data_IF_519866003611
#
_entry.id   IF_519866003611
#
_cell.length_a   1.000
_cell.length_b   1.000
_cell.length_c   1.000
_cell.angle_alpha   90.00
_cell.angle_beta   90.00
_cell.angle_gamma   90.00
#
_symmetry.space_group_name_H-M   'P 1'
#
loop_
_entity.id
_entity.type
_entity.pdbx_description
1 polymer ?
#
# COMPACT_ATOMS: atom_id res chain seq x y z
N UNK A 1 -9.52 23.63 19.08
CA UNK A 1 -8.64 23.39 17.08
C UNK A 1 -9.14 22.05 17.20
N UNK A 2 -10.08 22.33 16.21
CA UNK A 2 -10.70 20.70 15.67
C UNK A 2 -9.87 19.83 15.06
N UNK A 3 -9.39 18.68 15.52
CA UNK A 3 -8.29 17.66 14.62
C UNK A 3 -8.88 16.92 13.32
N UNK A 4 -8.30 18.16 12.08
CA UNK A 4 -8.43 17.57 11.14
C UNK A 4 -8.18 16.76 10.60
N UNK A 5 -7.54 15.02 11.60
CA UNK A 5 -6.67 14.17 11.28
C UNK A 5 -7.30 13.36 10.09
N UNK A 6 -8.32 12.90 10.23
CA UNK A 6 -9.54 12.46 9.30
C UNK A 6 -9.10 13.38 7.86
N UNK A 7 -9.20 14.49 7.86
CA UNK A 7 -9.85 15.00 7.24
C UNK A 7 -8.19 15.43 6.08
N UNK A 8 -7.32 15.64 6.75
CA UNK A 8 -5.94 15.70 6.17
C UNK A 8 -5.42 14.65 5.71
N UNK A 9 -6.06 13.28 6.08
CA UNK A 9 -5.49 11.63 5.53
C UNK A 9 -6.12 11.73 4.53
N UNK A 10 -7.75 12.63 4.61
CA UNK A 10 -8.80 12.67 3.05
C UNK A 10 -7.98 13.62 2.05
N UNK A 11 -7.29 14.59 2.89
CA UNK A 11 -6.97 15.96 1.72
C UNK A 11 -5.92 15.23 1.31
N UNK A 12 -5.13 14.64 1.43
CA UNK A 12 -3.63 14.57 1.57
C UNK A 12 -3.49 13.01 0.31
N UNK A 13 -4.57 12.43 0.84
CA UNK A 13 -4.76 11.30 0.00
C UNK A 13 -5.21 11.65 -1.67
N UNK A 14 -5.72 12.72 -1.42
CA UNK A 14 -7.01 12.96 -2.71
C UNK A 14 -5.90 13.56 -3.34
N UNK A 15 -4.57 14.62 -3.02
CA UNK A 15 -3.84 15.13 -3.98
C UNK A 15 -2.74 14.10 -4.26
N UNK A 16 -2.37 13.41 -3.72
CA UNK A 16 -1.04 11.90 -4.08
C UNK A 16 -1.76 11.21 -5.55
N UNK A 17 -3.13 11.17 -5.74
CA UNK A 17 -3.33 10.86 -6.88
C UNK A 17 -3.52 11.35 -7.79
N UNK A 18 -3.35 13.03 -8.45
CA UNK A 18 -3.61 13.79 -9.16
C UNK A 18 -2.09 14.05 -9.82
N UNK A 19 -0.90 14.36 -9.06
CA UNK A 19 0.80 14.19 -9.32
C UNK A 19 1.50 13.27 -9.95
N UNK A 20 1.23 12.42 -10.41
CA UNK A 20 2.43 11.43 -10.76
C UNK A 20 2.37 11.28 -12.24
N UNK A 21 3.01 12.17 -12.89
CA UNK A 21 3.53 12.06 -14.21
C UNK A 21 4.64 12.26 -13.95
N UNK A 22 6.28 11.51 -14.03
CA UNK A 22 7.25 12.08 -14.12
C UNK A 22 8.30 11.81 -12.84
N UNK A 23 8.85 10.87 -12.45
CA UNK A 23 10.09 11.17 -12.66
C UNK A 23 10.85 9.94 -12.20
N UNK A 24 11.52 8.99 -13.43
CA UNK A 24 11.98 7.87 -13.37
C UNK A 24 13.51 7.94 -13.45
N UNK A 25 14.06 7.80 -12.42
CA UNK A 25 15.64 8.31 -12.19
C UNK A 25 15.72 6.83 -12.25
N UNK A 26 16.29 6.17 -13.13
CA UNK A 26 16.93 4.36 -13.17
C UNK A 26 18.32 4.66 -12.47
N UNK A 27 18.27 3.74 -10.98
CA UNK A 27 19.83 3.68 -10.35
C UNK A 27 20.01 1.98 -11.45
N UNK A 28 20.78 2.10 -12.50
CA UNK A 28 22.00 1.61 -12.69
C UNK A 28 22.97 0.79 -12.02
N UNK A 29 22.42 -0.14 -11.13
CA UNK A 29 23.77 -0.89 -10.62
C UNK A 29 24.34 -1.93 -11.53
N UNK A 30 25.36 -1.25 -11.78
CA UNK A 30 26.55 -2.45 -12.15
C UNK A 30 26.95 -3.19 -11.19
N UNK A 31 26.43 -4.39 -11.05
CA UNK A 31 27.47 -5.60 -10.24
C UNK A 31 28.24 -6.20 -11.08
N UNK A 32 29.27 -6.14 -11.29
CA UNK A 32 30.09 -6.73 -12.06
C UNK A 32 30.27 -8.24 -11.19
N UNK A 33 30.07 -9.43 -12.87
CA UNK A 33 31.31 -10.18 -12.55
C UNK A 33 30.63 -11.71 -11.49
N UNK A 34 30.36 -12.76 -11.92
CA UNK A 34 30.63 -13.95 -12.29
C UNK A 34 29.41 -15.05 -12.88
N UNK A 35 30.59 -15.34 -14.12
CA UNK A 35 29.32 -16.60 -14.87
C UNK A 35 28.57 -17.71 -14.34
N UNK A 36 27.24 -17.64 -14.36
CA UNK A 36 25.96 -18.24 -14.46
C UNK A 36 24.87 -17.65 -14.70
N UNK A 37 24.43 -18.44 -16.22
CA UNK A 37 23.23 -17.59 -16.52
C UNK A 37 22.11 -18.37 -15.67
N UNK A 38 21.66 -16.75 -14.63
CA UNK A 38 20.58 -16.79 -13.95
C UNK A 38 19.76 -16.32 -14.26
N UNK A 39 18.78 -17.13 -15.44
CA UNK A 39 17.67 -16.63 -16.20
C UNK A 39 16.67 -16.26 -15.44
N UNK A 40 16.65 -14.99 -15.22
CA UNK A 40 15.79 -14.31 -14.44
C UNK A 40 14.11 -14.74 -14.94
N UNK A 41 13.25 -15.23 -14.00
CA UNK A 41 12.43 -15.84 -14.58
C UNK A 41 11.81 -14.68 -14.76
N UNK A 42 11.23 -14.01 -15.92
CA UNK A 42 10.45 -13.02 -15.95
C UNK A 42 8.99 -13.20 -15.70
N UNK A 43 8.52 -12.41 -14.23
CA UNK A 43 6.86 -12.71 -13.99
C UNK A 43 6.49 -11.84 -14.47
N UNK A 44 4.95 -12.50 -14.68
CA UNK A 44 3.59 -11.93 -15.75
C UNK A 44 2.85 -10.90 -14.87
N UNK A 45 2.49 -10.12 -14.64
CA UNK A 45 1.69 -9.36 -13.91
C UNK A 45 0.87 -9.65 -12.92
N UNK A 46 0.18 -11.06 -13.20
CA UNK A 46 -0.13 -11.58 -12.24
C UNK A 46 0.44 -12.58 -11.28
N UNK A 47 1.70 -13.16 -11.77
CA UNK A 47 2.76 -13.44 -10.31
C UNK A 47 3.20 -12.29 -9.85
N UNK A 48 3.05 -11.36 -10.45
CA UNK A 48 3.98 -9.69 -9.41
C UNK A 48 2.83 -9.58 -8.56
N UNK A 49 1.75 -9.53 -8.71
CA UNK A 49 0.84 -9.60 -7.89
C UNK A 49 0.67 -10.28 -6.66
N UNK A 50 0.78 -11.66 -7.07
CA UNK A 50 1.03 -12.32 -6.41
C UNK A 50 2.07 -12.79 -5.37
N UNK A 51 3.29 -12.46 -6.15
CA UNK A 51 4.80 -12.05 -5.20
C UNK A 51 4.41 -11.32 -4.10
N UNK A 52 3.68 -9.98 -4.80
CA UNK A 52 3.95 -8.76 -4.15
C UNK A 52 2.85 -9.38 -2.66
N UNK A 53 1.78 -10.12 -2.59
CA UNK A 53 0.65 -10.24 -1.65
C UNK A 53 1.90 -11.48 -0.40
N UNK A 54 2.54 -12.30 -1.08
CA UNK A 54 3.45 -13.33 -0.21
C UNK A 54 4.56 -12.23 0.35
N UNK A 55 5.39 -11.36 -0.44
CA UNK A 55 6.17 -10.80 0.40
C UNK A 55 5.66 -10.26 1.21
N UNK A 56 4.44 -9.36 1.34
CA UNK A 56 3.93 -8.89 2.36
C UNK A 56 3.33 -9.23 3.29
N UNK A 57 2.47 -10.97 3.84
CA UNK A 57 2.23 -11.59 4.49
C UNK A 57 3.66 -12.33 5.28
N UNK A 58 4.86 -12.44 4.47
CA UNK A 58 5.61 -12.88 5.46
C UNK A 58 6.59 -11.92 5.72
N UNK A 59 6.48 -10.51 5.39
CA UNK A 59 6.90 -9.09 6.05
C UNK A 59 8.62 -9.39 5.66
N UNK A 60 8.69 -9.72 4.37
CA UNK A 60 9.82 -9.28 3.76
C UNK A 60 9.98 -7.92 3.18
N UNK A 61 9.87 -6.71 4.02
CA UNK A 61 9.54 -5.24 2.97
C UNK A 61 10.41 -4.90 2.57
N UNK A 62 11.66 -5.53 2.57
CA UNK A 62 12.88 -4.90 1.67
C UNK A 62 12.93 -5.50 0.59
N UNK A 63 12.54 -6.79 0.47
CA UNK A 63 12.20 -7.46 -1.64
C UNK A 63 10.98 -6.66 -1.83
N UNK A 64 10.09 -6.32 -1.25
CA UNK A 64 8.38 -6.18 -1.36
C UNK A 64 8.73 -4.54 -1.87
N UNK A 65 9.98 -4.10 -1.44
CA UNK A 65 9.99 -2.74 -2.17
C UNK A 65 10.58 -2.31 -3.43
N UNK A 66 11.13 -3.79 -3.81
CA UNK A 66 11.44 -3.52 -5.60
C UNK A 66 10.51 -3.79 -6.16
N UNK A 67 8.96 -3.48 -5.93
CA UNK A 67 7.56 -3.73 -6.47
C UNK A 67 6.84 -2.79 -6.40
N UNK A 68 6.71 -2.55 -4.60
CA UNK A 68 5.94 -1.26 -4.28
C UNK A 68 6.31 -0.89 -3.16
N UNK A 69 5.61 0.64 -2.56
CA UNK A 69 5.75 1.15 -1.48
C UNK A 69 5.02 -0.25 -0.63
N UNK A 70 5.96 -0.72 0.36
CA UNK A 70 5.53 -1.18 2.01
C UNK A 70 4.95 -0.95 3.08
N UNK A 71 5.17 -1.70 4.02
CA UNK A 71 5.09 -0.96 5.53
C UNK A 71 6.10 -0.88 6.42
N UNK A 72 7.74 -0.68 5.32
CA UNK A 72 8.30 -0.45 6.15
C UNK A 72 8.47 0.96 6.69
N UNK A 73 9.13 1.22 7.90
CA UNK A 73 9.85 2.64 8.19
C UNK A 73 10.29 3.58 6.91
N UNK A 74 10.94 3.07 6.02
CA UNK A 74 11.73 3.68 4.81
C UNK A 74 10.40 4.14 3.83
N UNK A 75 9.75 2.78 3.31
CA UNK A 75 8.69 3.32 2.52
C UNK A 75 7.52 4.04 3.34
N UNK A 76 7.15 4.41 3.97
CA UNK A 76 6.32 5.26 4.84
C UNK A 76 6.83 6.76 4.90
N UNK A 77 7.88 6.83 5.41
CA UNK A 77 8.62 7.89 5.04
C UNK A 77 8.46 8.66 3.39
N UNK A 78 9.12 7.79 2.26
CA UNK A 78 8.84 7.66 1.12
C UNK A 78 7.59 8.53 0.84
N UNK A 79 6.93 7.89 0.97
CA UNK A 79 4.87 7.93 1.20
C UNK A 79 4.39 9.23 1.55
N UNK A 80 5.31 9.97 2.65
CA UNK A 80 5.06 10.76 3.33
C UNK A 80 5.20 11.74 2.66
N UNK A 81 6.22 11.90 2.38
CA UNK A 81 7.95 12.89 1.94
C UNK A 81 7.00 13.14 0.11
N UNK A 82 6.56 11.93 -0.35
CA UNK A 82 6.26 12.53 -1.71
C UNK A 82 4.42 13.49 -1.92
N UNK A 83 4.12 12.94 0.17
CA UNK A 83 2.57 13.95 -0.23
C UNK A 83 2.62 14.98 0.41
N UNK A 84 3.95 15.24 0.37
CA UNK A 84 4.35 16.18 1.36
C UNK A 84 3.83 16.50 2.94
N UNK A 85 3.75 15.53 3.47
CA UNK A 85 2.70 15.54 5.07
C UNK A 85 4.14 15.52 6.04
N UNK A 86 4.22 15.92 7.13
CA UNK A 86 4.74 15.91 8.20
C UNK A 86 4.52 15.11 9.25
N UNK A 87 5.57 14.59 9.86
CA UNK A 87 5.80 13.31 10.01
C UNK A 87 6.46 13.41 11.32
N UNK A 88 6.00 12.89 12.71
CA UNK A 88 7.08 12.29 13.75
C UNK A 88 7.50 10.88 13.60
N UNK A 89 8.93 10.42 13.89
CA UNK A 89 9.28 9.30 13.32
C UNK A 89 8.81 8.09 14.53
N UNK A 90 8.63 8.78 15.58
CA UNK A 90 7.75 7.66 16.34
C UNK A 90 6.36 7.56 16.19
N UNK A 91 5.92 8.05 15.54
CA UNK A 91 4.49 7.82 15.08
C UNK A 91 4.41 7.33 13.75
N UNK A 92 5.84 7.87 12.92
CA UNK A 92 5.63 6.78 11.52
C UNK A 92 5.82 5.34 11.66
N UNK A 93 6.80 5.11 12.34
CA UNK A 93 7.08 3.49 13.08
C UNK A 93 6.01 2.85 13.68
N UNK A 94 5.04 3.33 14.44
CA UNK A 94 3.64 2.92 14.98
C UNK A 94 2.98 2.54 13.88
N UNK A 95 2.55 3.65 12.98
CA UNK A 95 1.47 3.92 12.00
C UNK A 95 1.76 2.56 10.79
N UNK A 96 2.84 2.29 10.61
CA UNK A 96 3.80 1.30 9.47
C UNK A 96 3.22 0.07 10.42
N UNK A 97 3.06 -0.24 11.42
CA UNK A 97 2.99 -1.90 12.23
C UNK A 97 1.92 -2.15 11.99
N UNK A 98 0.68 -0.79 12.74
CA UNK A 98 -0.81 -0.34 12.33
C UNK A 98 -1.49 -0.98 11.05
N UNK A 99 -1.03 -0.44 10.13
CA UNK A 99 -1.35 -0.76 8.48
C UNK A 99 -0.45 -2.37 8.18
N UNK A 100 0.42 -2.42 8.72
CA UNK A 100 0.83 -4.08 8.76
C UNK A 100 -0.30 -4.89 9.18
N UNK A 101 -0.51 -4.58 10.35
CA UNK A 101 -1.83 -5.33 11.01
C UNK A 101 -3.18 -5.45 9.77
N UNK A 102 -3.60 -4.54 9.84
CA UNK A 102 -4.89 -3.93 9.20
C UNK A 102 -4.65 -5.06 8.00
N UNK A 103 -3.80 -4.94 7.17
CA UNK A 103 -3.00 -5.56 5.42
C UNK A 103 -3.29 -7.43 6.36
N UNK A 104 -2.55 -7.75 7.33
CA UNK A 104 -2.91 -9.09 7.83
C UNK A 104 -4.40 -9.60 8.14
N UNK A 105 -4.56 -8.82 8.80
CA UNK A 105 -6.33 -9.02 8.91
C UNK A 105 -7.51 -8.79 8.05
N UNK A 106 -7.11 -8.28 6.92
CA UNK A 106 -8.42 -7.83 6.47
C UNK A 106 -8.32 -8.06 4.83
N UNK A 107 -6.86 -7.45 4.55
CA UNK A 107 -6.75 -7.79 2.95
C UNK A 107 -6.25 -9.37 2.35
N UNK A 108 -7.39 -9.85 1.40
CA UNK A 108 -6.81 -10.82 0.94
C UNK A 108 -7.43 -10.72 -0.84
N UNK A 109 -6.96 -11.32 -1.25
CA UNK A 109 -7.97 -11.30 -3.02
C UNK A 109 -7.78 -12.51 -3.87
N UNK A 110 -8.97 -12.43 -4.67
CA UNK A 110 -8.76 -14.03 -5.21
C UNK A 110 -9.66 -13.70 -6.53
N UNK A 111 -9.82 -14.82 -7.74
CA UNK A 111 -10.13 -14.94 -8.85
C UNK A 111 -9.10 -13.46 -9.80
N UNK A 112 -7.97 -13.68 -9.81
CA UNK A 112 -7.16 -13.42 -10.59
C UNK A 112 -7.14 -13.23 -11.61
N UNK A 113 -7.29 -12.79 -13.11
CA UNK A 113 -7.23 -12.32 -14.36
C UNK A 113 -6.16 -11.49 -14.50
N UNK A 114 -5.43 -11.90 -15.80
CA UNK A 114 -4.45 -10.79 -16.22
C UNK A 114 -4.86 -10.74 -18.25
N UNK A 115 -4.65 -9.09 -18.06
CA UNK A 115 -4.19 -8.72 -19.70
C UNK A 115 -2.65 -8.38 -19.83
N UNK A 116 -2.27 -8.92 -20.86
CA UNK A 116 -0.72 -8.14 -20.95
C UNK A 116 -0.40 -8.22 -22.76
N UNK A 117 0.27 -7.52 -23.00
CA UNK A 117 0.26 -6.93 -23.91
C UNK A 117 2.08 -6.36 -24.29
N UNK A 118 2.66 -6.92 -24.69
CA UNK A 118 4.31 -5.97 -24.60
C UNK A 118 4.61 -5.28 -25.70
N UNK A 119 3.57 -5.91 -26.72
CA UNK A 119 3.58 -4.41 -28.25
C UNK A 119 3.44 -2.74 -27.69
N UNK A 120 2.19 -3.18 -27.04
CA UNK A 120 1.68 -1.97 -26.43
C UNK A 120 2.25 -1.49 -25.06
N UNK A 121 3.31 -2.50 -24.56
CA UNK A 121 3.46 -2.10 -23.35
C UNK A 121 2.87 -1.83 -21.64
N UNK A 122 1.57 -2.59 -21.99
CA UNK A 122 0.90 -2.38 -21.19
C UNK A 122 0.08 -3.50 -20.33
N UNK A 123 -0.39 -3.78 -19.02
CA UNK A 123 -0.64 -5.06 -18.83
C UNK A 123 -1.86 -4.64 -17.70
N UNK A 124 -2.52 -5.26 -17.31
CA UNK A 124 -3.59 -5.23 -16.17
C UNK A 124 -3.84 -6.59 -15.27
N UNK A 125 -3.95 -6.43 -14.15
CA UNK A 125 -4.30 -7.71 -12.86
C UNK A 125 -5.71 -7.45 -12.50
N UNK A 126 -7.32 -8.05 -13.09
CA UNK A 126 -8.12 -7.86 -12.45
C UNK A 126 -8.86 -8.59 -11.49
N UNK A 127 -9.13 -8.59 -10.42
CA UNK A 127 -9.36 -9.37 -9.50
C UNK A 127 -10.55 -9.25 -8.54
N UNK A 128 -10.84 -10.11 -7.63
CA UNK A 128 -11.71 -9.31 -6.35
C UNK A 128 -10.22 -9.44 -5.13
N UNK A 129 -10.71 -8.31 -4.36
CA UNK A 129 -10.27 -7.96 -3.32
C UNK A 129 -10.98 -7.58 -1.93
N UNK A 130 -10.44 -8.29 -0.94
CA UNK A 130 -10.90 -7.83 0.28
C UNK A 130 -10.14 -6.66 0.91
N UNK A 131 -11.03 -5.71 2.02
CA UNK A 131 -9.63 -4.96 2.70
C UNK A 131 -10.84 -4.42 3.74
N UNK A 132 -10.33 -3.52 4.67
CA UNK A 132 -11.02 -3.11 5.86
C UNK A 132 -12.04 -1.92 5.54
N UNK A 133 -13.26 -2.41 5.49
CA UNK A 133 -14.59 -0.96 5.42
C UNK A 133 -14.02 -0.11 6.26
N UNK A 134 -13.09 1.14 5.90
CA UNK A 134 -12.17 2.37 6.65
C UNK A 134 -13.98 3.12 6.46
N UNK A 135 -14.74 3.16 5.94
CA UNK A 135 -15.75 4.08 6.39
C UNK A 135 -16.59 3.31 7.22
N UNK A 136 -17.13 2.29 7.75
CA UNK A 136 -17.72 2.30 9.12
C UNK A 136 -16.39 1.93 9.98
N UNK A 137 -15.47 1.83 9.84
CA UNK A 137 -14.32 1.72 11.04
C UNK A 137 -14.21 3.37 11.36
N UNK A 138 -13.76 4.03 10.14
CA UNK A 138 -13.86 5.79 10.99
C UNK A 138 -14.76 6.23 11.58
N UNK A 139 -16.27 5.91 10.90
CA UNK A 139 -17.19 6.38 12.06
C UNK A 139 -17.02 6.25 13.42
N UNK A 140 -16.70 4.46 13.70
CA UNK A 140 -16.88 4.24 14.92
C UNK A 140 -15.73 4.70 15.63
N UNK A 141 -14.60 5.11 15.38
CA UNK A 141 -13.27 5.51 15.72
C UNK A 141 -13.29 6.93 15.88
N UNK A 142 -13.57 7.62 14.56
CA UNK A 142 -13.89 8.95 14.55
C UNK A 142 -14.06 9.89 16.08
N UNK A 143 -15.44 9.19 16.35
CA UNK A 143 -16.72 9.64 17.51
C UNK A 143 -15.13 9.70 19.18
N UNK A 144 -14.72 8.36 19.30
CA UNK A 144 -14.01 7.79 20.66
C UNK A 144 -13.06 8.87 20.37
N UNK A 145 -11.91 8.95 19.37
CA UNK A 145 -10.41 9.85 19.23
C UNK A 145 -10.40 11.06 19.09
N UNK A 146 -11.88 11.75 18.85
CA UNK A 146 -12.24 13.01 19.04
C UNK A 146 -12.79 13.61 20.64
N UNK A 147 -13.35 12.65 21.03
CA UNK A 147 -13.87 13.15 22.33
C UNK A 147 -12.72 13.13 23.96
N UNK A 148 -12.28 11.52 23.60
CA UNK A 148 -11.51 10.77 24.48
C UNK A 148 -10.13 11.39 24.46
N UNK A 149 -9.55 10.77 23.56
CA UNK A 149 -8.14 10.98 23.23
C UNK A 149 -8.02 12.05 22.31
N UNK A 150 -8.19 13.71 22.25
CA UNK A 150 -8.58 14.71 21.53
C UNK A 150 -6.76 14.85 21.07
N UNK A 151 -6.00 14.94 21.74
CA UNK A 151 -4.40 15.30 22.10
C UNK A 151 -3.14 14.12 22.44
N UNK A 152 -3.86 13.05 22.60
CA UNK A 152 -3.01 11.81 23.03
C UNK A 152 -2.76 11.01 21.59
N UNK A 153 -2.05 11.21 20.85
CA UNK A 153 -1.61 9.80 19.40
C UNK A 153 -1.31 8.99 20.17
N UNK A 154 -0.60 8.82 21.16
CA UNK A 154 -0.14 7.30 21.78
C UNK A 154 -1.29 6.58 22.13
N UNK A 155 -2.29 7.56 22.98
CA UNK A 155 -3.83 6.90 22.84
C UNK A 155 -4.95 6.23 22.42
N UNK A 156 -4.65 7.43 21.02
CA UNK A 156 -5.38 6.64 19.73
C UNK A 156 -5.38 5.81 18.50
N UNK A 157 -3.59 5.69 19.05
CA UNK A 157 -3.39 4.47 18.09
C UNK A 157 -3.16 3.25 19.42
N UNK A 158 -2.74 3.24 20.59
CA UNK A 158 -3.74 2.20 21.48
C UNK A 158 -4.93 1.35 21.02
N UNK A 159 -6.35 2.38 20.56
CA UNK A 159 -7.42 2.35 20.46
C UNK A 159 -7.35 1.60 19.32
N UNK A 160 -6.95 2.51 18.76
CA UNK A 160 -6.81 1.94 17.02
C UNK A 160 -6.34 -0.02 16.85
N UNK A 161 -5.56 0.45 17.38
CA UNK A 161 -4.70 -1.24 17.60
C UNK A 161 -5.79 -2.08 18.41
N UNK A 162 -6.52 -2.03 18.84
CA UNK A 162 -7.16 -2.84 19.66
C UNK A 162 -8.57 -3.09 19.25
N UNK A 163 -8.90 -1.68 18.32
CA UNK A 163 -9.83 -2.20 17.45
C UNK A 163 -9.98 -3.32 16.49
N UNK A 164 -8.70 -2.77 15.79
CA UNK A 164 -8.14 -3.50 14.54
C UNK A 164 -7.57 -5.14 15.08
N UNK A 165 -7.22 -5.62 16.17
CA UNK A 165 -7.05 -7.13 16.96
C UNK A 165 -8.28 -7.39 16.97
N UNK A 166 -9.30 -6.71 17.77
CA UNK A 166 -10.75 -7.67 18.09
C UNK A 166 -11.43 -8.33 16.98
N UNK A 167 -10.91 -7.89 15.34
CA UNK A 167 -11.68 -8.07 14.24
C UNK A 167 -13.21 -7.95 14.50
N UNK A 168 -13.45 -6.72 15.39
CA UNK A 168 -15.23 -6.09 14.92
C UNK A 168 -15.94 -5.77 13.49
N UNK A 169 -14.63 -5.41 12.87
CA UNK A 169 -14.96 -4.76 11.78
C UNK A 169 -15.40 -5.85 10.30
N UNK A 170 -16.12 -6.50 9.70
CA UNK A 170 -15.75 -7.17 8.45
C UNK A 170 -14.98 -6.23 7.28
N UNK A 171 -14.73 -7.28 6.46
CA UNK A 171 -14.06 -6.94 5.44
C UNK A 171 -15.16 -6.63 3.97
N UNK A 172 -14.86 -5.29 3.48
CA UNK A 172 -15.82 -5.27 2.49
C UNK A 172 -15.00 -6.02 1.14
N UNK A 173 -15.40 -6.53 0.13
CA UNK A 173 -15.34 -7.06 -1.08
C UNK A 173 -15.77 -6.14 -2.23
N UNK A 174 -14.42 -5.93 -3.54
CA UNK A 174 -14.76 -5.21 -4.10
C UNK A 174 -14.06 -6.26 -5.67
N UNK A 175 -14.82 -5.54 -6.56
CA UNK A 175 -13.35 -6.05 -7.73
C UNK A 175 -12.40 -4.35 -8.25
N UNK A 176 -11.59 -5.36 -8.26
CA UNK A 176 -10.09 -4.16 -9.09
C UNK A 176 -9.64 -4.84 -9.43
N UNK A 177 -9.00 -2.97 -10.39
CA UNK A 177 -7.40 -3.56 -11.59
C UNK A 177 -6.40 -2.93 -11.56
N UNK A 178 -5.22 -3.70 -11.06
CA UNK A 178 -4.28 -3.29 -11.34
C UNK A 178 -3.09 -2.73 -12.54
N UNK A 179 -2.91 -1.59 -12.81
CA UNK A 179 -2.44 -1.51 -13.77
C UNK A 179 -0.40 -1.90 -14.11
N UNK A 180 -0.13 -2.21 -15.36
CA UNK A 180 0.81 -2.14 -15.07
C UNK A 180 1.89 -1.70 -16.43
N UNK A 181 3.10 -1.68 -16.69
CA UNK A 181 3.80 -1.04 -17.74
C UNK A 181 4.81 -1.85 -18.16
N UNK A 182 5.45 -1.98 -19.10
CA UNK A 182 6.74 -3.23 -19.61
C UNK A 182 7.45 -2.22 -20.00
N UNK A 183 8.55 -1.99 -18.77
CA UNK A 183 9.59 -1.38 -18.76
C UNK A 183 10.80 -2.50 -18.72
N UNK A 184 12.26 -2.09 -19.63
CA UNK A 184 13.28 -2.64 -19.26
C UNK A 184 13.00 -4.42 -19.22
N UNK A 185 12.35 -5.05 -20.06
CA UNK A 185 11.65 -6.44 -20.02
C UNK A 185 11.36 -6.61 -18.73
N UNK A 186 10.51 -6.08 -18.23
CA UNK A 186 9.68 -6.47 -16.73
C UNK A 186 8.60 -5.69 -16.94
N UNK A 187 7.72 -6.46 -15.79
CA UNK A 187 6.15 -5.92 -15.87
C UNK A 187 6.47 -5.17 -14.49
N UNK A 188 5.92 -3.80 -14.13
CA UNK A 188 5.86 -2.74 -13.24
C UNK A 188 4.69 -2.41 -12.98
N UNK A 189 4.53 -1.91 -12.00
CA UNK A 189 3.08 -1.21 -11.53
C UNK A 189 3.35 -0.03 -11.81
N UNK A 190 2.19 0.19 -12.37
CA UNK A 190 2.16 1.90 -12.70
C UNK A 190 1.74 2.82 -11.18
N UNK A 191 0.82 2.19 -10.51
CA UNK A 191 0.99 2.74 -9.03
C UNK A 191 1.77 2.14 -7.85
N UNK A 192 2.98 2.68 -7.57
CA UNK A 192 3.45 1.90 -6.22
C UNK A 192 2.98 2.39 -5.27
N UNK A 193 2.35 2.86 -5.18
CA UNK A 193 1.43 3.03 -3.56
C UNK A 193 0.08 2.35 -3.62
N UNK A 194 -0.12 1.26 -4.40
CA UNK A 194 -1.28 0.43 -4.68
C UNK A 194 -1.43 -0.14 -3.54
N UNK A 195 -0.60 -1.19 -2.51
CA UNK A 195 -1.10 -1.68 -1.34
C UNK A 195 -1.29 -1.14 -0.65
N UNK A 196 -0.59 -0.05 0.16
CA UNK A 196 -0.95 1.16 0.72
C UNK A 196 -1.93 1.63 0.29
N UNK A 197 -2.41 1.98 -0.34
CA UNK A 197 -4.28 2.55 -0.62
C UNK A 197 -4.85 1.81 -0.77
N UNK A 198 -4.98 0.09 -1.15
CA UNK A 198 -5.72 -1.41 -0.80
C UNK A 198 -5.98 -1.43 0.48
N UNK A 199 -5.04 -1.16 1.56
CA UNK A 199 -4.91 -1.46 2.74
C UNK A 199 -5.86 -0.47 3.65
N UNK A 200 -5.82 0.61 3.25
CA UNK A 200 -6.51 2.01 3.44
C UNK A 200 -7.91 1.92 2.91
N UNK A 201 -8.34 1.25 2.49
CA UNK A 201 -9.81 1.29 1.45
C UNK A 201 -9.53 2.25 0.18
N UNK A 202 -8.70 2.63 -0.25
CA UNK A 202 -8.71 3.61 -1.53
C UNK A 202 -8.95 3.10 -3.06
N UNK A 203 -9.81 1.94 -2.51
CA UNK A 203 -9.94 1.25 -3.61
C UNK A 203 -11.04 2.04 -5.03
N UNK A 204 -11.80 2.96 -4.68
CA UNK A 204 -13.16 3.49 -5.17
C UNK A 204 -12.42 4.94 -5.81
N UNK A 205 -11.84 4.63 -6.84
CA UNK A 205 -11.64 5.88 -8.20
C UNK A 205 -12.47 5.46 -9.18
#
# INVERSE_FOLDING_TARGET
MKLKFSYRLKKTLLRAATLFCAVSTAVAMTACSDKGETSTVQLSPKETVEKIFTLAKIKDYDSLAEYCRSFSKMSMELYFTDTGTDYDAKWLSRYSATLASIFDNYVTYDNLTEKADKETRTGSVTGTFTALDMEKFNEKTDSKINSEFKNDYNAQMDYIDSVIGDKEFKSKEFEYTIEFKYVNEQWTLTDKNFLILLTLGYYNK
#
